data_IF_801227749562
#
_entry.id   IF_801227749562
#
_cell.length_a   1.000
_cell.length_b   1.000
_cell.length_c   1.000
_cell.angle_alpha   90.00
_cell.angle_beta   90.00
_cell.angle_gamma   90.00
#
_symmetry.space_group_name_H-M   'P 1'
#
loop_
_entity.id
_entity.type
_entity.pdbx_description
1 polymer ?
#
# COMPACT_ATOMS: atom_id res chain seq x y z
N UNK A 1 0.43 -20.42 -10.45
CA UNK A 1 0.83 -19.59 -9.03
C UNK A 1 -0.79 -18.84 -8.39
N UNK A 2 -1.23 -18.95 -7.24
CA UNK A 2 -2.38 -18.26 -6.43
C UNK A 2 -1.76 -16.86 -6.67
N UNK A 3 -2.40 -15.90 -6.52
CA UNK A 3 -1.90 -14.39 -6.47
C UNK A 3 -2.30 -13.84 -5.34
N UNK A 4 -1.36 -13.12 -4.86
CA UNK A 4 -1.50 -12.74 -3.56
C UNK A 4 -2.51 -11.76 -3.90
N UNK A 5 -3.52 -11.83 -3.09
CA UNK A 5 -4.68 -10.75 -3.19
C UNK A 5 -5.17 -9.97 -1.53
N UNK A 6 -4.35 -9.14 -1.91
CA UNK A 6 -4.29 -7.73 -0.66
C UNK A 6 -5.73 -7.63 -0.65
N UNK A 7 -6.66 -6.72 0.28
CA UNK A 7 -8.32 -6.96 0.54
C UNK A 7 -8.14 -6.28 1.72
N UNK A 8 -8.64 -4.76 1.52
CA UNK A 8 -9.23 -4.04 3.08
C UNK A 8 -10.57 -5.36 3.15
N UNK A 9 -11.02 -5.24 4.64
CA UNK A 9 -12.18 -6.10 4.86
C UNK A 9 -12.53 -4.96 6.20
N UNK A 10 -13.51 -5.28 6.41
CA UNK A 10 -14.84 -4.88 7.93
C UNK A 10 -14.07 -5.92 9.01
N UNK A 11 -13.73 -5.85 9.94
CA UNK A 11 -13.25 -7.19 10.53
C UNK A 11 -13.68 -7.67 12.33
N UNK A 12 -14.98 -5.90 12.25
CA UNK A 12 -15.33 -6.02 13.76
C UNK A 12 -17.07 -5.69 13.85
N UNK A 13 -17.75 -6.06 14.70
CA UNK A 13 -18.90 -5.52 14.82
C UNK A 13 -18.85 -3.68 14.95
N UNK A 14 -17.91 -3.14 15.50
CA UNK A 14 -17.56 -1.99 15.20
C UNK A 14 -17.39 -0.92 14.71
N UNK A 15 -17.08 -1.45 13.38
CA UNK A 15 -17.12 -0.91 12.05
C UNK A 15 -15.54 -0.77 12.05
N UNK A 16 -14.42 -1.32 12.62
CA UNK A 16 -13.19 -1.22 12.13
C UNK A 16 -12.18 -2.14 11.23
N UNK A 17 -11.80 -1.40 10.39
CA UNK A 17 -11.40 -1.91 9.33
C UNK A 17 -9.87 -2.39 9.14
N UNK A 18 -9.60 -3.91 8.47
CA UNK A 18 -8.11 -4.46 8.44
C UNK A 18 -8.01 -4.73 7.20
N UNK A 19 -6.48 -4.30 6.85
CA UNK A 19 -5.74 -4.46 5.39
C UNK A 19 -5.36 -5.94 5.87
N UNK A 20 -5.89 -7.14 4.84
CA UNK A 20 -5.35 -8.41 4.85
C UNK A 20 -4.56 -8.88 3.92
N UNK A 21 -3.39 -9.27 4.34
CA UNK A 21 -2.26 -9.72 3.49
C UNK A 21 -2.49 -10.80 3.48
N UNK A 22 -1.93 -11.26 2.21
CA UNK A 22 -1.31 -12.66 1.58
C UNK A 22 -0.29 -12.94 0.79
N UNK A 23 1.08 -13.94 1.68
CA UNK A 23 2.25 -13.84 1.43
C UNK A 23 2.58 -14.94 0.48
N UNK A 24 3.56 -15.37 -0.22
CA UNK A 24 3.57 -16.25 -1.53
C UNK A 24 3.24 -17.46 -1.29
N UNK A 25 3.10 -17.55 0.34
CA UNK A 25 3.10 -19.09 0.69
C UNK A 25 1.46 -19.30 1.18
N UNK A 26 0.52 -18.32 0.99
CA UNK A 26 -0.63 -18.16 1.48
C UNK A 26 -0.85 -17.76 2.85
N UNK A 27 0.37 -17.69 3.94
CA UNK A 27 -0.19 -16.81 4.82
C UNK A 27 -0.80 -15.53 4.79
N UNK A 28 -1.59 -15.75 5.97
CA UNK A 28 -2.51 -14.64 5.91
C UNK A 28 -1.79 -13.51 7.45
N UNK A 29 -1.58 -12.16 7.01
CA UNK A 29 -1.45 -10.81 8.10
C UNK A 29 -2.39 -9.90 8.04
N UNK A 30 -2.68 -9.50 8.71
CA UNK A 30 -3.68 -8.31 8.86
C UNK A 30 -2.92 -6.94 9.73
N UNK A 31 -3.04 -5.75 9.33
CA UNK A 31 -2.82 -4.24 10.21
C UNK A 31 -4.02 -3.55 10.00
N UNK A 32 -4.70 -2.94 11.62
CA UNK A 32 -5.62 -2.25 12.06
C UNK A 32 -5.46 -0.68 11.23
N UNK A 33 -6.57 -0.53 10.68
CA UNK A 33 -6.28 0.55 10.11
C UNK A 33 -6.37 1.91 10.93
N UNK A 34 -7.41 1.74 11.91
CA UNK A 34 -7.59 3.02 12.93
C UNK A 34 -6.54 2.96 14.09
N UNK A 35 -5.62 1.90 14.17
CA UNK A 35 -4.45 2.17 15.19
C UNK A 35 -3.63 2.47 14.16
N UNK A 36 -3.26 2.42 12.95
CA UNK A 36 -2.30 3.05 11.82
C UNK A 36 -2.53 4.37 11.99
N UNK A 37 -3.83 4.73 11.68
CA UNK A 37 -4.61 6.07 11.71
C UNK A 37 -4.24 7.12 12.93
N UNK A 38 -4.26 6.36 14.22
CA UNK A 38 -3.99 7.22 15.18
C UNK A 38 -2.50 6.83 15.39
N UNK A 39 -1.73 6.31 14.93
CA UNK A 39 0.03 6.08 15.35
C UNK A 39 0.32 6.77 14.47
N UNK A 40 -0.29 7.35 12.96
CA UNK A 40 0.12 8.01 12.49
C UNK A 40 -0.02 9.72 12.44
N UNK A 41 -1.26 10.00 12.82
CA UNK A 41 -1.29 11.34 13.54
C UNK A 41 -0.60 11.90 14.80
N UNK A 42 -0.07 11.00 15.63
CA UNK A 42 0.35 10.97 16.58
C UNK A 42 1.57 11.06 16.19
N UNK A 43 2.43 10.65 15.16
CA UNK A 43 3.95 11.01 14.84
C UNK A 43 3.90 12.17 13.71
N UNK A 44 3.18 12.47 13.28
CA UNK A 44 2.50 13.83 11.95
C UNK A 44 1.94 15.06 12.19
N UNK A 45 1.97 14.98 13.59
CA UNK A 45 1.37 16.14 14.53
C UNK A 45 -0.23 16.60 13.86
N UNK A 46 -1.30 15.82 13.54
CA UNK A 46 -2.20 16.50 12.22
C UNK A 46 -2.41 17.60 11.60
N UNK A 47 -1.31 17.69 10.89
CA UNK A 47 -0.59 18.52 10.03
C UNK A 47 -0.68 18.03 8.50
N UNK A 48 -0.48 16.81 8.51
CA UNK A 48 -0.87 16.09 7.13
C UNK A 48 -2.22 15.74 7.50
N UNK A 49 -3.10 15.87 7.67
CA UNK A 49 -4.56 15.82 7.54
C UNK A 49 -5.03 17.00 6.38
N UNK A 50 -4.55 16.70 5.54
CA UNK A 50 -4.61 17.41 4.45
C UNK A 50 -5.86 16.90 3.60
N UNK A 51 -6.89 18.34 3.61
CA UNK A 51 -8.18 18.46 2.53
C UNK A 51 -9.09 17.70 2.13
N UNK A 52 -8.80 16.57 2.18
CA UNK A 52 -9.84 15.02 2.14
C UNK A 52 -10.28 14.44 3.45
N UNK A 53 -11.72 13.81 3.15
CA UNK A 53 -11.79 12.93 4.18
C UNK A 53 -11.00 11.60 4.93
N UNK A 54 -10.08 11.72 4.45
CA UNK A 54 -9.64 10.73 4.47
C UNK A 54 -8.28 10.10 5.19
N UNK A 55 -8.38 9.18 6.32
CA UNK A 55 -7.58 9.12 7.27
C UNK A 55 -6.23 8.42 6.66
N UNK A 56 -5.09 8.94 7.12
CA UNK A 56 -3.72 8.53 6.70
C UNK A 56 -3.45 7.37 7.72
N UNK A 57 -3.21 5.87 6.82
CA UNK A 57 -2.76 4.81 8.22
C UNK A 57 -1.37 4.55 7.84
N UNK A 58 -0.41 5.62 7.29
CA UNK A 58 1.38 5.69 6.80
C UNK A 58 1.38 5.93 5.34
N UNK A 59 2.47 5.49 4.89
CA UNK A 59 3.35 5.83 3.85
C UNK A 59 3.31 4.87 2.99
N UNK A 60 3.74 5.51 1.16
CA UNK A 60 3.97 4.65 0.62
C UNK A 60 5.17 5.21 -0.46
N UNK A 61 5.81 4.49 -1.09
CA UNK A 61 6.96 4.64 -2.07
C UNK A 61 7.47 4.26 -2.86
N UNK A 62 7.08 4.78 -4.21
CA UNK A 62 7.46 4.33 -5.87
C UNK A 62 8.64 4.93 -6.39
N UNK A 63 9.99 3.95 -5.98
CA UNK A 63 11.53 4.12 -6.16
C UNK A 63 11.87 3.14 -7.18
N UNK A 64 12.50 3.86 -8.25
CA UNK A 64 13.16 2.77 -9.18
C UNK A 64 12.56 1.79 -9.22
N UNK A 65 12.97 0.13 -9.17
CA UNK A 65 12.57 -1.10 -9.40
C UNK A 65 11.59 -1.53 -7.65
N UNK A 66 11.50 -0.28 -6.96
CA UNK A 66 10.42 -1.09 -5.67
C UNK A 66 9.43 -0.38 -5.62
N UNK A 67 8.31 -0.86 -4.81
CA UNK A 67 7.45 -0.19 -4.26
C UNK A 67 7.04 -0.97 -3.27
N UNK A 68 6.38 0.34 -2.21
CA UNK A 68 6.29 -0.03 -0.78
C UNK A 68 5.03 0.59 -0.23
N UNK A 69 4.66 0.07 1.05
CA UNK A 69 3.25 0.57 1.57
C UNK A 69 3.74 0.29 3.12
N UNK A 70 4.21 1.05 4.29
CA UNK A 70 4.55 1.02 5.10
C UNK A 70 3.32 1.68 6.03
N UNK A 71 2.81 1.01 6.72
CA UNK A 71 1.71 1.02 7.87
C UNK A 71 2.35 1.44 9.11
N UNK A 72 1.59 2.55 9.85
CA UNK A 72 2.03 2.84 11.14
C UNK A 72 1.58 2.04 12.37
N UNK A 73 1.04 0.50 12.11
CA UNK A 73 1.06 -0.26 13.57
C UNK A 73 2.21 -0.02 14.52
N UNK A 74 1.54 -1.23 15.71
CA UNK A 74 2.44 -1.11 17.08
C UNK A 74 3.96 -2.16 16.40
N UNK A 75 3.47 -2.95 15.30
CA UNK A 75 4.63 -3.77 14.87
C UNK A 75 5.19 -2.93 13.61
N UNK A 76 6.22 -2.44 13.05
CA UNK A 76 6.59 -2.29 11.82
C UNK A 76 6.15 -3.19 10.55
N UNK A 77 5.09 -2.35 10.22
CA UNK A 77 4.31 -3.73 9.08
C UNK A 77 4.80 -2.85 7.65
N UNK A 78 5.63 -3.46 6.80
CA UNK A 78 5.96 -2.94 5.37
C UNK A 78 5.61 -3.98 4.17
N UNK A 79 4.45 -3.77 3.30
CA UNK A 79 4.20 -4.49 2.24
C UNK A 79 5.37 -4.05 1.18
N UNK A 80 6.09 -4.78 0.62
CA UNK A 80 7.35 -4.22 -0.07
C UNK A 80 6.66 -5.55 -1.41
N UNK A 81 6.76 -4.29 -2.77
CA UNK A 81 6.90 -5.60 -3.72
C UNK A 81 8.07 -4.88 -4.96
N UNK A 82 8.94 -6.09 -4.77
CA UNK A 82 10.19 -5.67 -6.13
C UNK A 82 9.14 -5.98 -7.69
N UNK A 83 9.44 -5.09 -8.50
CA UNK A 83 9.16 -4.35 -9.68
C UNK A 83 9.84 -5.14 -10.54
N UNK A 84 9.88 -6.60 -10.84
CA UNK A 84 10.69 -7.48 -11.61
C UNK A 84 10.75 -6.79 -13.22
N UNK A 85 11.69 -6.20 -13.25
CA UNK A 85 12.35 -6.26 -14.69
C UNK A 85 13.50 -7.16 -15.26
N UNK A 86 12.77 -7.56 -16.69
CA UNK A 86 13.39 -7.96 -17.44
C UNK A 86 14.40 -7.17 -18.55
N UNK A 87 15.81 -7.44 -19.07
CA UNK A 87 16.54 -6.95 -19.62
C UNK A 87 15.82 -6.52 -20.61
N UNK A 88 15.00 -6.85 -21.45
CA UNK A 88 13.96 -6.78 -22.70
C UNK A 88 12.49 -5.57 -22.38
N UNK A 89 12.49 -5.20 -21.05
CA UNK A 89 11.58 -4.43 -20.10
C UNK A 89 12.51 -3.00 -20.06
N UNK A 90 13.80 -3.42 -19.76
CA UNK A 90 14.95 -2.32 -19.35
C UNK A 90 15.14 -1.23 -20.92
N UNK A 91 15.50 -2.70 -21.93
CA UNK A 91 15.81 -1.63 -23.07
C UNK A 91 14.35 -1.38 -24.04
N UNK A 92 13.23 -1.57 -23.29
CA UNK A 92 12.07 -0.98 -24.52
C UNK A 92 11.55 0.31 -23.36
N UNK A 93 11.43 0.50 -21.84
CA UNK A 93 11.79 1.49 -21.43
C UNK A 93 12.48 2.90 -21.45
N UNK A 94 13.86 2.35 -21.81
CA UNK A 94 14.93 3.20 -22.02
C UNK A 94 14.53 3.91 -23.49
N UNK A 95 13.83 2.77 -24.37
CA UNK A 95 13.77 3.45 -26.25
C UNK A 95 12.45 4.09 -26.29
N UNK A 96 11.13 3.69 -25.74
CA UNK A 96 9.76 3.98 -25.48
C UNK A 96 9.40 5.28 -24.48
N UNK A 97 10.08 5.47 -23.52
CA UNK A 97 9.43 5.38 -21.90
C UNK A 97 8.40 5.36 -21.72
N UNK A 98 8.39 4.05 -22.01
CA UNK A 98 6.76 3.12 -22.03
C UNK A 98 7.06 2.71 -20.24
N UNK A 99 6.27 2.82 -19.28
CA UNK A 99 6.89 2.30 -18.04
C UNK A 99 6.01 0.76 -18.06
N UNK A 100 6.71 -0.02 -17.81
CA UNK A 100 6.46 -1.78 -18.44
C UNK A 100 6.05 -2.45 -16.78
N UNK A 101 6.14 -1.62 -15.54
CA UNK A 101 5.80 -2.31 -14.56
C UNK A 101 3.79 -2.05 -14.74
N UNK A 102 3.38 -1.88 -15.64
CA UNK A 102 1.57 -1.58 -15.55
C UNK A 102 1.29 -2.77 -14.84
N UNK A 103 1.49 -4.09 -14.51
CA UNK A 103 0.94 -5.20 -14.12
C UNK A 103 1.04 -5.10 -12.14
N UNK A 104 2.37 -5.25 -11.56
CA UNK A 104 2.62 -4.82 -10.69
C UNK A 104 2.12 -3.90 -9.66
N UNK A 105 2.20 -2.41 -10.63
CA UNK A 105 2.15 -1.54 -10.48
C UNK A 105 0.28 -0.69 -10.35
N UNK A 106 0.08 -1.99 -10.96
CA UNK A 106 -1.65 -1.98 -10.80
C UNK A 106 -2.11 -2.68 -10.04
N UNK A 107 -1.11 -3.68 -9.16
CA UNK A 107 -1.90 -4.53 -7.93
C UNK A 107 -1.30 -3.34 -6.63
N UNK A 108 -0.30 -2.56 -6.68
CA UNK A 108 0.11 -1.63 -5.97
C UNK A 108 -0.83 -0.57 -5.94
N UNK A 109 -1.19 0.25 -7.01
CA UNK A 109 -2.08 1.28 -7.20
C UNK A 109 -3.94 0.28 -6.71
N UNK A 110 -3.80 -0.63 -6.98
CA UNK A 110 -5.28 -1.39 -6.63
C UNK A 110 -5.28 -1.74 -5.19
N UNK A 111 -4.66 -1.33 -3.88
CA UNK A 111 -4.39 -1.44 -2.66
C UNK A 111 -4.75 -0.03 -2.01
N UNK A 112 -3.84 1.04 -3.30
CA UNK A 112 -4.42 2.49 -2.82
C UNK A 112 -5.56 2.34 -2.77
N UNK A 113 -6.47 2.23 -4.18
CA UNK A 113 -7.53 2.71 -4.44
C UNK A 113 -8.88 1.74 -3.51
N UNK A 114 -8.35 0.46 -3.06
CA UNK A 114 -9.27 -0.06 -2.08
C UNK A 114 -9.12 0.85 -0.73
N UNK A 115 -8.04 1.40 -0.01
CA UNK A 115 -7.97 1.95 1.26
C UNK A 115 -8.84 3.40 1.32
N UNK A 116 -8.66 3.92 -0.09
CA UNK A 116 -9.61 5.58 -0.78
C UNK A 116 -10.68 5.06 -0.46
N UNK A 117 -11.18 3.58 -0.87
CA UNK A 117 -12.97 3.59 -0.95
C UNK A 117 -13.14 3.03 0.12
N UNK A 118 -12.57 3.09 1.26
CA UNK A 118 -12.71 3.04 2.87
C UNK A 118 -12.59 4.05 3.89
N UNK A 119 -12.32 4.88 3.04
CA UNK A 119 -11.59 6.72 3.76
C UNK A 119 -10.41 6.42 4.60
N UNK A 120 -9.45 5.58 4.39
CA UNK A 120 -8.06 5.51 4.29
C UNK A 120 -7.10 6.03 3.15
N UNK A 121 -6.11 6.18 3.56
CA UNK A 121 -4.84 6.57 2.70
C UNK A 121 -3.45 6.49 3.17
N UNK A 122 -2.87 6.76 2.24
CA UNK A 122 -1.18 6.65 2.67
C UNK A 122 -0.12 8.18 1.74
N UNK A 123 0.33 8.80 3.08
CA UNK A 123 1.04 9.67 2.27
C UNK A 123 2.10 9.17 1.35
N UNK A 124 2.38 9.77 0.11
CA UNK A 124 3.00 9.68 -0.91
C UNK A 124 4.11 10.28 -1.10
N UNK A 125 5.55 9.75 -0.76
CA UNK A 125 6.87 10.14 -0.64
C UNK A 125 7.60 10.20 -1.98
N UNK A 126 7.08 9.43 -2.82
CA UNK A 126 7.49 9.65 -4.53
C UNK A 126 8.15 10.89 -4.89
#
# INVERSE_FOLDING_TARGET
>A
MRRAQNKIRKYNKNNRYAAHFFDERGNTDYVDLDECAQNFADVYHKSFLNKTDLKCVGERLLYGEYVYFEFYAKEHVQFFLLLKTNILKGLIERLIGWNFYTREAKAFNSLQRQLNSHGWTTLDLS
#
